data_IF_642527499009
#
_entry.id   IF_642527499009
#
_cell.length_a   1.000
_cell.length_b   1.000
_cell.length_c   1.000
_cell.angle_alpha   90.00
_cell.angle_beta   90.00
_cell.angle_gamma   90.00
#
_symmetry.space_group_name_H-M   'P 1'
#
loop_
_entity.id
_entity.type
_entity.pdbx_description
1 polymer ?
#
# COMPACT_ATOMS: atom_id res chain seq x y z
N UNK A 1 -23.91 12.41 -4.94
CA UNK A 1 -24.78 12.13 -3.71
C UNK A 1 -24.13 11.25 -3.09
N UNK A 2 -23.73 10.83 -2.12
CA UNK A 2 -23.87 9.32 -0.92
C UNK A 2 -24.82 8.32 -0.74
N UNK A 3 -24.50 7.29 -0.90
CA UNK A 3 -25.23 6.31 -0.53
C UNK A 3 -25.76 5.75 0.71
N UNK A 4 -26.62 5.11 1.28
CA UNK A 4 -27.29 4.91 2.80
C UNK A 4 -27.82 3.95 2.70
N UNK A 5 -28.50 3.08 3.69
CA UNK A 5 -29.26 1.65 3.90
C UNK A 5 -27.60 0.35 4.05
N UNK A 6 -28.03 -0.81 4.92
CA UNK A 6 -27.35 -1.58 5.61
C UNK A 6 -25.73 -1.16 5.49
N UNK A 7 -25.07 -2.11 5.02
CA UNK A 7 -23.69 -1.78 5.25
C UNK A 7 -22.88 -0.54 4.56
N UNK A 8 -23.55 0.25 3.55
CA UNK A 8 -23.06 1.40 3.10
C UNK A 8 -23.60 2.42 4.23
N UNK A 9 -24.40 2.49 5.30
CA UNK A 9 -24.42 3.19 6.45
C UNK A 9 -23.82 3.51 7.44
N UNK A 10 -22.96 1.86 7.50
CA UNK A 10 -21.64 1.88 8.34
C UNK A 10 -20.23 2.55 7.58
N UNK A 11 -20.15 2.17 6.39
CA UNK A 11 -19.18 2.84 5.52
C UNK A 11 -19.58 4.54 5.63
N UNK A 12 -20.44 4.67 5.28
CA UNK A 12 -20.80 6.52 5.03
C UNK A 12 -20.35 7.00 6.36
N UNK A 13 -20.38 6.73 8.15
CA UNK A 13 -20.33 7.03 8.47
C UNK A 13 -19.64 6.52 9.66
N UNK A 14 -18.82 5.77 9.19
CA UNK A 14 -17.17 5.32 10.07
C UNK A 14 -16.09 5.86 8.68
N UNK A 15 -14.55 5.70 9.63
CA UNK A 15 -13.36 6.18 8.70
C UNK A 15 -13.22 4.71 8.35
N UNK A 16 -12.90 4.66 7.06
CA UNK A 16 -12.24 3.49 6.75
C UNK A 16 -10.27 3.77 7.21
N UNK A 17 -10.32 3.27 8.33
CA UNK A 17 -8.72 3.81 8.83
C UNK A 17 -7.29 2.52 7.87
N UNK A 18 -6.81 2.85 7.40
CA UNK A 18 -5.94 2.02 6.38
C UNK A 18 -4.54 1.56 8.10
N UNK A 19 -4.30 0.60 7.52
CA UNK A 19 -3.51 -0.10 8.98
C UNK A 19 -2.44 -1.07 7.72
N UNK A 20 -1.32 -0.47 7.90
CA UNK A 20 0.04 -1.29 7.15
C UNK A 20 0.48 -2.20 8.23
N UNK A 21 0.64 -3.72 9.05
CA UNK A 21 1.44 -4.18 9.23
C UNK A 21 2.41 -5.14 8.64
N UNK A 22 3.60 -4.69 9.14
CA UNK A 22 4.77 -5.25 8.40
C UNK A 22 5.64 -6.39 9.30
N UNK A 23 6.24 -7.05 8.80
CA UNK A 23 7.12 -8.08 9.57
C UNK A 23 8.52 -7.34 9.47
N UNK A 24 9.10 -7.52 10.34
CA UNK A 24 10.62 -7.25 10.55
C UNK A 24 11.43 -8.26 9.76
N UNK A 25 11.38 -9.46 9.60
CA UNK A 25 12.37 -10.70 9.09
C UNK A 25 12.02 -10.46 7.74
N UNK A 26 11.40 -9.94 6.31
CA UNK A 26 11.16 -9.43 5.02
C UNK A 26 11.44 -7.67 4.58
N UNK A 27 12.86 -7.18 5.04
CA UNK A 27 13.68 -6.25 5.02
C UNK A 27 13.43 -6.02 3.36
N UNK A 28 12.87 -5.26 2.88
CA UNK A 28 13.27 -4.43 1.22
C UNK A 28 14.23 -3.84 1.24
N UNK A 29 15.53 -4.32 0.74
CA UNK A 29 16.75 -3.91 0.10
C UNK A 29 16.96 -2.96 -0.98
N UNK A 30 15.50 -3.41 -1.86
CA UNK A 30 15.90 -2.15 -2.66
C UNK A 30 15.26 -0.75 -2.31
N UNK A 31 14.67 -0.60 -1.27
CA UNK A 31 14.77 0.86 -0.66
C UNK A 31 15.93 1.70 -0.12
N UNK A 32 16.29 0.52 0.52
CA UNK A 32 17.94 1.81 0.86
C UNK A 32 19.03 2.08 -0.20
N UNK A 33 19.79 3.16 -0.45
CA UNK A 33 20.62 3.61 -1.26
C UNK A 33 21.82 2.47 -0.81
N UNK A 34 22.71 2.27 -2.47
CA UNK A 34 22.75 2.89 -3.29
C UNK A 34 21.75 2.43 -4.48
N UNK A 35 21.45 3.84 -4.99
CA UNK A 35 20.17 3.46 -6.07
C UNK A 35 21.16 2.96 -7.64
N UNK A 36 21.22 1.45 -7.46
CA UNK A 36 21.45 1.06 -8.99
C UNK A 36 20.27 0.83 -9.96
N UNK A 37 21.02 1.16 -11.21
CA UNK A 37 20.42 0.32 -12.72
C UNK A 37 19.47 -0.65 -12.46
N UNK A 38 20.08 -1.60 -11.93
CA UNK A 38 19.27 -2.96 -12.02
C UNK A 38 18.52 -2.90 -10.69
N UNK A 39 18.29 -2.38 -9.85
CA UNK A 39 16.72 -2.41 -8.70
C UNK A 39 16.05 -1.55 -9.15
N UNK A 40 16.59 -0.58 -10.31
CA UNK A 40 15.58 0.82 -11.26
C UNK A 40 14.86 -0.29 -11.85
N UNK A 41 15.64 -1.34 -12.77
CA UNK A 41 14.98 -2.31 -13.91
C UNK A 41 14.13 -2.96 -13.03
N UNK A 42 14.50 -3.79 -11.80
CA UNK A 42 13.28 -4.41 -11.23
C UNK A 42 11.94 -3.83 -10.88
N UNK A 43 11.62 -2.72 -10.12
CA UNK A 43 10.74 -1.69 -9.67
C UNK A 43 10.27 -1.21 -11.26
N UNK A 44 11.03 -1.08 -12.12
CA UNK A 44 10.22 -0.94 -13.45
C UNK A 44 9.59 -1.81 -14.08
N UNK A 45 9.77 -3.26 -13.79
CA UNK A 45 9.48 -4.15 -14.23
C UNK A 45 7.80 -4.67 -13.54
N UNK A 46 8.12 -3.93 -12.27
CA UNK A 46 6.94 -4.50 -11.38
C UNK A 46 6.07 -3.83 -11.09
N UNK A 47 6.50 -2.46 -11.32
CA UNK A 47 4.93 -1.48 -11.10
C UNK A 47 4.76 -0.83 -12.80
N UNK A 48 5.27 -1.38 -13.25
CA UNK A 48 4.76 -0.54 -15.06
C UNK A 48 3.81 -2.30 -15.60
#
# INVERSE_FOLDING_TARGET
MGSYHGEQSFITFSHKKGVLQKSVRFNNTLVYPPFNEKKLRVVKRFLK
#
